data_IF_259276963803
#
_entry.id   IF_259276963803
#
_cell.length_a   1.000
_cell.length_b   1.000
_cell.length_c   1.000
_cell.angle_alpha   90.00
_cell.angle_beta   90.00
_cell.angle_gamma   90.00
#
_symmetry.space_group_name_H-M   'P 1'
#
loop_
_entity.id
_entity.type
_entity.pdbx_description
1 polymer ?
#
# COMPACT_ATOMS: atom_id res chain seq x y z
N UNK A 1 -10.49 -6.36 -2.85
CA UNK A 1 -9.05 -6.90 -3.22
C UNK A 1 -9.22 -8.69 -3.39
N UNK A 2 -7.95 -8.93 -4.14
CA UNK A 2 -7.58 -10.85 -4.72
C UNK A 2 -6.85 -10.84 -3.46
N UNK A 3 -7.24 -12.15 -3.35
CA UNK A 3 -5.87 -12.90 -2.64
C UNK A 3 -5.46 -13.90 -3.57
N UNK A 4 -4.25 -14.20 -3.41
CA UNK A 4 -3.11 -15.29 -4.27
C UNK A 4 -2.24 -15.83 -3.35
N UNK A 5 -2.45 -17.06 -3.56
CA UNK A 5 -1.71 -18.14 -2.75
C UNK A 5 -0.72 -19.05 -3.91
N UNK A 6 0.71 -19.10 -3.29
CA UNK A 6 1.12 -20.63 -4.42
C UNK A 6 2.63 -19.90 -4.28
N UNK A 7 3.20 -21.18 -4.80
CA UNK A 7 4.80 -20.71 -5.27
C UNK A 7 5.39 -19.95 -6.10
N UNK A 8 6.48 -19.04 -5.36
CA UNK A 8 7.01 -17.67 -6.06
C UNK A 8 7.48 -18.62 -7.37
N UNK A 9 7.72 -17.80 -8.18
CA UNK A 9 7.99 -18.51 -9.50
C UNK A 9 8.42 -17.21 -10.30
N UNK A 10 9.78 -16.90 -10.96
CA UNK A 10 10.33 -15.64 -11.89
C UNK A 10 10.40 -14.73 -11.23
N UNK A 11 11.00 -14.28 -9.79
CA UNK A 11 11.55 -13.40 -9.28
C UNK A 11 12.24 -12.45 -10.12
N UNK A 12 11.74 -11.32 -10.18
CA UNK A 12 12.75 -10.50 -10.89
C UNK A 12 12.32 -8.92 -9.53
N UNK A 13 13.44 -8.24 -8.98
CA UNK A 13 14.05 -7.51 -8.69
C UNK A 13 14.38 -5.78 -9.11
N UNK A 14 14.02 -4.91 -9.25
CA UNK A 14 14.63 -3.58 -9.59
C UNK A 14 14.75 -2.73 -8.76
N UNK A 15 15.59 -1.57 -8.42
CA UNK A 15 15.60 -0.37 -7.84
C UNK A 15 15.18 0.12 -8.63
N UNK A 16 14.09 1.59 -7.92
CA UNK A 16 14.02 2.45 -8.87
C UNK A 16 14.15 3.67 -7.85
N UNK A 17 15.25 4.46 -8.27
CA UNK A 17 15.80 5.68 -7.41
C UNK A 17 15.09 7.07 -8.61
N UNK A 18 14.58 7.56 -7.50
CA UNK A 18 13.73 9.22 -7.87
C UNK A 18 15.10 9.86 -6.85
N UNK A 19 15.25 10.65 -7.92
CA UNK A 19 16.34 12.15 -7.49
C UNK A 19 17.56 12.18 -8.47
N UNK A 20 18.48 13.30 -8.48
CA UNK A 20 19.48 13.46 -8.37
C UNK A 20 20.29 14.85 -9.31
N UNK A 21 20.66 15.21 -8.17
CA UNK A 21 21.05 16.52 -8.50
C UNK A 21 21.72 17.51 -6.69
N UNK A 22 22.93 18.29 -6.99
CA UNK A 22 22.86 19.26 -5.65
C UNK A 22 21.56 19.53 -4.98
N UNK A 23 21.65 18.96 -3.57
CA UNK A 23 20.22 19.35 -2.80
C UNK A 23 18.95 18.41 -3.19
N UNK A 24 18.98 17.31 -3.78
CA UNK A 24 17.73 16.87 -3.66
C UNK A 24 18.00 15.24 -3.48
N UNK A 25 16.50 15.34 -2.28
CA UNK A 25 16.34 13.92 -1.61
C UNK A 25 15.83 12.60 -2.33
N UNK A 26 17.08 11.70 -2.35
CA UNK A 26 17.22 10.34 -3.46
C UNK A 26 15.82 9.66 -2.36
N UNK A 27 15.17 9.22 -3.40
CA UNK A 27 14.06 8.20 -2.65
C UNK A 27 14.25 6.79 -3.76
N UNK A 28 14.31 5.82 -2.75
CA UNK A 28 14.24 4.33 -3.45
C UNK A 28 13.18 3.64 -3.53
N UNK A 29 12.84 3.20 -3.97
CA UNK A 29 11.84 2.51 -4.27
C UNK A 29 11.99 0.85 -4.83
N UNK A 30 11.77 -0.42 -4.11
CA UNK A 30 12.23 -1.59 -4.61
C UNK A 30 10.84 -2.35 -5.37
N UNK A 31 11.04 -2.35 -6.76
CA UNK A 31 9.53 -2.96 -7.16
C UNK A 31 10.27 -4.66 -7.42
N UNK A 32 8.98 -5.24 -6.98
CA UNK A 32 9.67 -7.08 -7.05
C UNK A 32 8.57 -7.31 -8.14
N UNK A 33 8.98 -7.79 -9.40
CA UNK A 33 7.76 -8.66 -10.43
C UNK A 33 8.16 -10.14 -9.72
N UNK A 34 6.80 -10.62 -9.95
CA UNK A 34 7.30 -12.63 -9.61
C UNK A 34 5.50 -12.86 -10.26
N UNK A 35 5.57 -14.19 -10.30
CA UNK A 35 4.42 -14.99 -10.59
C UNK A 35 4.56 -16.12 -9.54
N UNK A 36 3.09 -15.82 -9.31
CA UNK A 36 2.43 -16.88 -8.44
C UNK A 36 1.28 -17.80 -9.48
N UNK A 37 1.49 -18.83 -9.27
CA UNK A 37 0.05 -19.87 -10.31
C UNK A 37 -0.49 -19.48 -11.40
N UNK A 38 0.45 -18.97 -11.94
CA UNK A 38 0.18 -18.18 -13.67
C UNK A 38 -0.61 -16.65 -13.29
N UNK A 39 -0.46 -15.69 -12.33
CA UNK A 39 -0.56 -14.57 -12.32
C UNK A 39 0.65 -13.74 -11.79
N UNK A 40 0.88 -12.85 -12.89
CA UNK A 40 1.97 -11.57 -12.31
C UNK A 40 1.39 -11.08 -11.30
N UNK A 41 2.29 -10.84 -10.19
CA UNK A 41 2.24 -9.73 -8.83
C UNK A 41 3.53 -9.16 -8.99
N UNK A 42 3.09 -7.76 -8.44
CA UNK A 42 4.18 -6.57 -9.02
C UNK A 42 3.80 -6.28 -7.02
N UNK A 43 5.00 -5.84 -6.65
CA UNK A 43 5.38 -5.10 -5.61
C UNK A 43 5.83 -3.68 -5.84
N UNK A 44 5.76 -2.83 -4.92
CA UNK A 44 6.10 -1.97 -4.45
C UNK A 44 6.27 -1.55 -3.09
N UNK A 45 7.69 -1.48 -3.06
CA UNK A 45 7.53 -1.11 -1.09
C UNK A 45 8.72 -0.06 -1.13
N UNK A 46 8.89 0.69 -0.49
CA UNK A 46 10.03 1.11 0.09
C UNK A 46 11.37 0.36 0.60
N UNK A 47 10.64 -0.71 1.90
CA UNK A 47 11.25 -1.73 2.11
C UNK A 47 11.84 -2.69 1.33
N UNK A 48 13.08 -3.27 0.98
CA UNK A 48 13.15 -4.86 0.61
C UNK A 48 12.02 -5.88 0.66
N UNK A 49 11.93 -6.34 0.28
CA UNK A 49 10.74 -7.73 0.15
C UNK A 49 11.54 -8.73 0.66
N UNK A 50 11.79 -9.38 1.75
CA UNK A 50 12.01 -10.87 1.83
C UNK A 50 11.12 -11.92 1.38
N UNK A 51 11.51 -12.12 0.09
CA UNK A 51 11.09 -13.07 -0.94
C UNK A 51 12.15 -13.74 -1.76
N UNK A 52 12.00 -15.04 -2.04
CA UNK A 52 13.23 -15.66 -2.84
C UNK A 52 12.10 -16.63 -3.77
N UNK A 53 13.01 -17.25 -5.17
CA UNK A 53 11.83 -17.94 -5.79
C UNK A 53 12.07 -19.78 -5.21
N UNK A 54 10.72 -19.93 -5.26
CA UNK A 54 10.59 -21.63 -4.29
C UNK A 54 9.55 -21.24 -2.98
N UNK A 55 9.80 -19.84 -2.35
CA UNK A 55 9.07 -19.60 -1.13
C UNK A 55 7.01 -19.36 -1.79
N UNK A 56 6.69 -20.44 -0.48
CA UNK A 56 5.16 -19.90 -0.55
C UNK A 56 4.71 -18.77 0.08
N UNK A 57 4.13 -17.93 -0.40
CA UNK A 57 3.54 -17.06 -0.35
C UNK A 57 1.71 -16.70 -0.46
N UNK A 58 1.59 -15.61 0.64
CA UNK A 58 0.19 -15.24 0.40
C UNK A 58 0.35 -13.56 -0.05
N UNK A 59 -0.48 -13.49 -0.98
CA UNK A 59 -0.21 -11.89 -1.31
C UNK A 59 -2.05 -11.79 -1.06
N UNK A 60 -2.37 -10.46 -0.83
CA UNK A 60 -3.47 -9.49 -1.08
C UNK A 60 -3.32 -8.24 -1.66
N UNK A 61 -4.00 -8.03 -2.57
CA UNK A 61 -3.52 -7.14 -3.30
C UNK A 61 -4.90 -6.76 -4.56
N UNK A 62 -4.77 -5.80 -5.86
CA UNK A 62 -5.74 -5.31 -6.19
C UNK A 62 -5.27 -5.59 -7.94
N UNK A 63 -6.22 -6.45 -8.81
CA UNK A 63 -5.77 -6.55 -10.23
C UNK A 63 -6.13 -5.25 -10.62
N UNK A 64 -5.36 -5.40 -11.66
CA UNK A 64 -5.06 -4.29 -12.67
C UNK A 64 -4.37 -4.59 -13.77
N UNK A 65 -5.26 -3.97 -14.79
CA UNK A 65 -3.99 -4.36 -16.07
C UNK A 65 -3.57 -5.93 -16.45
N UNK A 66 -4.21 -6.58 -15.57
CA UNK A 66 -3.53 -8.14 -15.82
C UNK A 66 -2.60 -8.53 -14.75
N UNK A 67 -2.41 -7.45 -13.81
CA UNK A 67 -1.35 -7.63 -13.07
C UNK A 67 -2.00 -7.24 -11.47
N UNK A 68 -1.73 -8.22 -10.24
CA UNK A 68 -1.95 -7.95 -9.16
C UNK A 68 -1.04 -7.29 -8.46
N UNK A 69 -1.63 -5.74 -8.43
CA UNK A 69 -0.39 -4.59 -7.12
C UNK A 69 -0.87 -5.03 -5.70
N UNK A 70 0.39 -5.75 -5.79
CA UNK A 70 -0.11 -6.26 -3.95
C UNK A 70 0.32 -5.30 -3.29
N UNK A 71 -0.82 -5.41 -2.10
CA UNK A 71 -0.65 -4.51 -1.21
C UNK A 71 0.29 -5.17 0.23
N UNK A 72 -0.38 -6.32 0.49
CA UNK A 72 0.52 -6.90 1.63
C UNK A 72 0.94 -8.26 1.36
N UNK A 73 1.93 -8.48 1.66
CA UNK A 73 2.09 -10.52 1.76
C UNK A 73 2.16 -11.20 2.81
N UNK A 74 2.31 -12.45 3.05
CA UNK A 74 2.86 -12.85 3.85
C UNK A 74 3.61 -14.35 3.62
N UNK A 75 4.80 -14.81 3.57
CA UNK A 75 6.31 -15.29 3.00
C UNK A 75 5.65 -16.33 4.45
N UNK A 76 5.07 -17.43 4.20
CA UNK A 76 4.56 -19.08 4.93
C UNK A 76 6.01 -20.01 5.01
N UNK A 77 6.89 -19.75 3.89
CA UNK A 77 8.19 -20.45 3.88
C UNK A 77 9.00 -19.78 5.07
N UNK A 78 9.09 -18.09 5.40
CA UNK A 78 10.04 -17.91 6.19
C UNK A 78 8.91 -17.42 7.51
N UNK A 79 7.79 -17.84 7.65
CA UNK A 79 7.06 -17.20 8.62
C UNK A 79 7.34 -15.44 8.49
N UNK A 80 7.54 -14.69 7.61
CA UNK A 80 7.64 -12.94 7.66
C UNK A 80 6.14 -12.89 6.99
N UNK A 81 5.54 -11.67 7.67
CA UNK A 81 4.43 -10.72 7.02
C UNK A 81 4.90 -9.30 7.29
N UNK A 82 4.36 -9.14 5.70
CA UNK A 82 4.90 -7.44 5.69
C UNK A 82 3.78 -6.78 4.98
N UNK A 83 3.85 -5.62 5.61
CA UNK A 83 2.66 -4.73 5.34
C UNK A 83 3.11 -3.40 5.09
N UNK A 84 2.92 -2.91 3.75
CA UNK A 84 3.18 -1.73 3.20
C UNK A 84 1.73 -0.34 4.43
N UNK A 85 2.39 -0.45 5.18
CA UNK A 85 1.24 -0.21 6.05
C UNK A 85 1.57 1.18 7.45
N UNK A 86 1.34 2.05 7.11
CA UNK A 86 2.03 3.61 8.03
C UNK A 86 0.83 3.90 8.85
N UNK A 87 0.94 3.68 10.20
CA UNK A 87 -0.20 4.24 11.14
C UNK A 87 -0.45 6.07 10.67
N UNK A 88 1.13 6.92 10.21
CA UNK A 88 0.98 7.98 9.96
C UNK A 88 0.01 8.16 8.85
N UNK A 89 -0.75 7.41 7.86
CA UNK A 89 -1.60 7.70 6.48
C UNK A 89 -3.03 8.06 7.67
N UNK A 90 -3.48 7.48 8.60
CA UNK A 90 -4.59 7.66 9.71
C UNK A 90 -4.31 8.86 10.38
N UNK A 91 -3.27 9.00 10.96
CA UNK A 91 -2.86 10.37 11.39
C UNK A 91 -2.78 11.78 10.49
N UNK A 92 -2.05 11.44 9.52
CA UNK A 92 -2.14 12.58 8.58
C UNK A 92 -3.60 13.21 8.20
N UNK A 93 -4.25 12.00 7.72
CA UNK A 93 -5.53 12.12 7.00
C UNK A 93 -6.50 13.15 8.26
N UNK A 94 -6.23 12.75 9.13
CA UNK A 94 -7.41 13.32 10.49
C UNK A 94 -6.91 14.89 10.86
N UNK A 95 -5.68 14.97 10.77
CA UNK A 95 -5.05 16.50 10.59
C UNK A 95 -5.31 17.36 9.67
N UNK A 96 -5.40 16.88 8.47
CA UNK A 96 -5.90 17.12 6.83
C UNK A 96 -7.40 17.55 7.20
N UNK A 97 -7.73 16.51 7.69
CA UNK A 97 -9.36 16.86 8.03
C UNK A 97 -9.25 18.36 8.78
N UNK A 98 -9.24 18.40 9.97
CA UNK A 98 -9.28 19.22 11.19
C UNK A 98 -8.87 20.15 10.26
N UNK A 99 -8.06 20.47 9.62
CA UNK A 99 -7.35 21.76 8.72
C UNK A 99 -8.27 22.36 7.74
N UNK A 100 -9.15 21.16 7.47
CA UNK A 100 -9.80 22.16 5.87
C UNK A 100 -11.15 22.51 6.76
N UNK A 101 -11.93 21.71 8.20
CA UNK A 101 -12.65 22.11 8.37
C UNK A 101 -12.50 23.29 9.27
N UNK A 102 -11.54 23.84 9.51
CA UNK A 102 -10.84 25.11 10.41
C UNK A 102 -11.28 26.14 9.40
N UNK A 103 -10.37 26.17 8.57
CA UNK A 103 -10.31 26.85 7.42
C UNK A 103 -12.12 27.17 6.62
N UNK A 104 -12.96 25.72 6.40
CA UNK A 104 -13.47 26.36 6.15
C UNK A 104 -15.10 26.90 6.84
N UNK A 105 -14.76 26.80 8.37
CA UNK A 105 -15.68 27.71 9.97
C UNK A 105 -14.63 29.11 9.28
N UNK A 106 -13.50 29.30 9.33
CA UNK A 106 -12.53 30.57 9.73
C UNK A 106 -12.48 31.94 8.61
N UNK A 107 -12.56 31.09 7.15
CA UNK A 107 -12.74 32.12 6.04
C UNK A 107 -14.36 32.07 5.37
N UNK A 108 -14.27 33.46 4.78
CA UNK A 108 -15.84 33.65 3.89
C UNK A 108 -16.39 32.73 3.56
N UNK A 109 -17.10 32.66 2.54
CA UNK A 109 -17.67 31.40 2.39
C UNK A 109 -16.71 31.14 0.82
N UNK A 110 -16.47 31.59 -0.34
CA UNK A 110 -16.08 31.52 -1.13
C UNK A 110 -14.60 31.00 -1.62
N UNK A 111 -13.54 31.70 -0.35
CA UNK A 111 -12.16 31.19 0.31
C UNK A 111 -12.35 30.09 0.87
N UNK A 112 -13.28 29.81 2.20
CA UNK A 112 -13.30 28.81 2.59
C UNK A 112 -13.72 27.83 2.17
N UNK A 113 -14.58 27.58 1.14
CA UNK A 113 -14.99 26.70 0.66
C UNK A 113 -13.79 25.78 -0.74
N UNK A 114 -13.15 26.69 -0.93
CA UNK A 114 -11.97 26.07 -1.93
C UNK A 114 -10.82 25.42 -1.36
N UNK A 115 -10.67 26.50 -0.58
CA UNK A 115 -9.04 25.53 0.23
C UNK A 115 -9.54 24.50 0.95
N UNK A 116 -10.52 25.16 2.01
CA UNK A 116 -10.96 23.93 3.30
C UNK A 116 -11.69 22.58 2.36
N UNK A 117 -12.09 23.14 1.27
CA UNK A 117 -13.04 21.68 0.63
C UNK A 117 -11.79 21.05 -0.03
N UNK A 118 -10.40 21.23 -0.24
CA UNK A 118 -9.61 20.91 -1.02
C UNK A 118 -8.48 19.59 0.37
N UNK A 119 -8.20 20.35 0.87
CA UNK A 119 -7.91 19.85 2.81
C UNK A 119 -9.10 18.65 2.72
N UNK A 120 -9.87 18.63 2.90
CA UNK A 120 -11.22 17.98 3.55
C UNK A 120 -11.05 16.84 2.37
N UNK A 121 -11.01 17.09 0.87
CA UNK A 121 -10.62 16.27 -0.34
C UNK A 121 -9.27 14.94 -0.36
N UNK A 122 -8.66 16.05 -0.25
CA UNK A 122 -7.09 15.30 0.67
C UNK A 122 -7.12 14.02 1.35
N UNK A 123 -7.83 15.01 2.47
CA UNK A 123 -7.95 14.04 3.76
C UNK A 123 -9.09 12.98 3.78
N UNK A 124 -9.88 13.10 2.77
CA UNK A 124 -10.72 11.81 2.56
C UNK A 124 -10.30 10.42 1.39
N UNK A 125 -9.58 11.44 1.15
CA UNK A 125 -8.60 10.33 -0.24
C UNK A 125 -7.81 9.55 1.04
N UNK A 126 -6.63 10.17 1.76
CA UNK A 126 -6.22 9.04 2.73
C UNK A 126 -6.76 7.89 3.42
N UNK A 127 -8.03 8.76 4.05
CA UNK A 127 -8.90 7.55 5.14
C UNK A 127 -9.12 6.63 3.96
N UNK A 128 -9.59 6.82 2.77
CA UNK A 128 -10.24 6.02 1.56
C UNK A 128 -9.07 5.10 1.78
N UNK A 129 -7.85 5.22 1.40
CA UNK A 129 -6.44 4.61 1.20
C UNK A 129 -6.59 3.88 2.38
N UNK A 130 -6.41 3.91 3.75
CA UNK A 130 -5.90 3.34 4.83
C UNK A 130 -7.06 2.57 5.21
N UNK A 131 -8.99 2.68 4.72
CA UNK A 131 -9.43 1.72 5.12
C UNK A 131 -9.37 0.48 4.05
N UNK A 132 -9.00 0.76 2.68
CA UNK A 132 -8.77 -0.41 1.54
C UNK A 132 -7.19 -1.24 2.31
N UNK A 133 -6.43 -0.76 2.77
CA UNK A 133 -5.31 -1.02 3.39
C UNK A 133 -5.77 -2.18 4.54
N UNK A 134 -6.65 -1.39 5.30
CA UNK A 134 -6.98 -2.16 6.85
C UNK A 134 -8.01 -3.67 5.92
N UNK A 135 -9.09 -3.31 5.09
CA UNK A 135 -9.27 -4.73 4.14
C UNK A 135 -8.40 -5.70 4.06
N UNK A 136 -7.24 -5.41 3.12
CA UNK A 136 -6.70 -5.95 3.12
C UNK A 136 -5.85 -6.93 3.99
N UNK A 137 -5.60 -6.54 4.93
CA UNK A 137 -4.91 -7.11 6.35
C UNK A 137 -6.15 -8.45 6.64
N UNK A 138 -7.16 -7.10 7.63
CA UNK A 138 -8.00 -8.62 7.40
C UNK A 138 -8.30 -9.78 7.03
N UNK A 139 -8.84 -9.18 5.62
CA UNK A 139 -8.48 -10.59 4.71
C UNK A 139 -7.39 -11.33 4.53
N UNK A 140 -5.92 -11.20 4.66
CA UNK A 140 -5.01 -11.89 5.16
C UNK A 140 -5.34 -12.58 5.99
N UNK A 141 -5.42 -11.81 7.45
CA UNK A 141 -5.65 -12.50 8.66
C UNK A 141 -6.29 -13.58 8.60
N UNK A 142 -7.61 -13.35 8.74
CA UNK A 142 -8.74 -14.14 8.72
C UNK A 142 -8.60 -15.79 7.60
N UNK A 143 -8.09 -15.42 6.37
CA UNK A 143 -7.36 -16.53 5.26
C UNK A 143 -6.37 -17.38 6.44
N UNK A 144 -5.21 -16.78 6.99
CA UNK A 144 -4.08 -17.12 7.97
C UNK A 144 -4.84 -18.07 8.78
N UNK A 145 -5.40 -17.20 9.50
CA UNK A 145 -6.28 -17.85 10.87
C UNK A 145 -7.54 -19.11 10.89
N UNK A 146 -8.00 -19.11 9.46
CA UNK A 146 -8.42 -20.05 8.85
C UNK A 146 -8.00 -21.26 8.38
N UNK A 147 -6.22 -21.46 7.43
CA UNK A 147 -5.72 -22.12 7.50
C UNK A 147 -4.97 -22.92 8.04
N UNK A 148 -5.00 -22.59 8.93
CA UNK A 148 -3.90 -23.50 10.88
C UNK A 148 -4.89 -24.18 11.17
N UNK A 149 -6.25 -24.36 11.02
CA UNK A 149 -7.04 -25.38 11.17
C UNK A 149 -7.28 -26.24 10.38
#
# INVERSE_FOLDING_TARGET
>A
MELVQGTVKILQNTVSLSGGGKDSSVTTSHIYILEINGKTIKFDFYDPAIISDGDNIIVVGKQKNGVVEAAIYYNVTRNIRYYNYSKTILIVSLILLSIGLGIKITFDRDEGILFGGMFIALGLTFVYKYLTLREAITKLERYVSNSIF
#
